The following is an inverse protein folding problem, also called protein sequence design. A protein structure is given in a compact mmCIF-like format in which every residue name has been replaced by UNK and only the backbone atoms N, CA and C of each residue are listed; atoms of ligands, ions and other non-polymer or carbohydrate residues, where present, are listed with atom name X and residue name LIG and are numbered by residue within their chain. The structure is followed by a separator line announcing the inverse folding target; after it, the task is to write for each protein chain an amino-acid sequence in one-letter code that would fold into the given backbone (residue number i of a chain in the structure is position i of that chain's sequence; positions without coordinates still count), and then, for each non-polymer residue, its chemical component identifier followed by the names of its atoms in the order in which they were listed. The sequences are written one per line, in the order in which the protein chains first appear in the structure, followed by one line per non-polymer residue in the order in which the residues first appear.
data_IF_956296336272
#
_entry.id   IF_956296336272
#
_cell.length_a   1.000
_cell.length_b   1.000
_cell.length_c   1.000
_cell.angle_alpha   90.00
_cell.angle_beta   90.00
_cell.angle_gamma   90.00
#
_symmetry.space_group_name_H-M   'P 1'
#
loop_
_entity.id
_entity.type
_entity.pdbx_description
1 polymer ?
#
# COMPACT_ATOMS: atom_id res chain seq x y z
N UNK A 1 21.58 -8.71 31.11
CA UNK A 1 21.57 -8.80 29.86
C UNK A 1 20.19 -8.09 29.97
N UNK A 2 19.98 -6.29 29.53
CA UNK A 2 18.45 -6.05 29.33
C UNK A 2 18.25 -6.33 27.94
N UNK A 3 17.14 -7.13 27.65
CA UNK A 3 16.09 -7.31 26.83
C UNK A 3 15.39 -5.69 25.65
N UNK A 4 16.83 -5.11 24.60
CA UNK A 4 15.46 -3.87 24.44
C UNK A 4 14.78 -4.46 23.70
N UNK A 5 13.51 -4.39 23.71
CA UNK A 5 12.16 -4.85 23.15
C UNK A 5 12.82 -3.70 21.59
N UNK A 6 13.32 -4.73 20.43
CA UNK A 6 13.52 -4.35 19.24
C UNK A 6 12.01 -3.53 19.23
N UNK A 7 11.69 -2.19 18.71
CA UNK A 7 10.90 -1.58 18.77
C UNK A 7 9.80 -2.33 17.15
N UNK A 8 8.59 -2.87 17.68
CA UNK A 8 8.25 -3.58 16.81
C UNK A 8 7.93 -2.65 15.31
N UNK A 9 8.42 -2.91 14.28
CA UNK A 9 8.20 -1.79 12.97
C UNK A 9 6.77 -1.93 13.59
N UNK A 10 6.24 -0.44 13.09
CA UNK A 10 4.88 -0.40 13.17
C UNK A 10 4.83 -0.79 11.44
N UNK A 11 3.94 -2.12 11.56
CA UNK A 11 3.85 -2.41 9.91
C UNK A 11 2.63 -1.60 9.81
N UNK A 12 3.26 -0.53 8.82
CA UNK A 12 1.94 0.58 8.69
C UNK A 12 1.23 0.08 7.61
N UNK A 13 0.05 0.52 8.33
CA UNK A 13 -1.17 -0.34 7.43
C UNK A 13 -1.23 -0.24 6.13
N UNK A 14 -1.00 -1.08 5.44
CA UNK A 14 -1.19 -0.86 4.00
C UNK A 14 -2.16 0.53 3.50
N UNK A 15 -2.07 1.33 3.27
CA UNK A 15 -2.51 2.37 2.74
C UNK A 15 -3.64 2.73 1.43
N UNK A 16 -3.00 1.44 0.83
CA UNK A 16 -3.55 1.36 -0.85
C UNK A 16 -3.82 -0.37 -0.73
N UNK A 17 -5.08 -0.72 -1.37
CA UNK A 17 -5.56 -1.88 -2.00
C UNK A 17 -5.80 -2.34 -3.48
N UNK A 18 -5.18 -2.92 -4.28
CA UNK A 18 -5.71 -3.10 -6.03
C UNK A 18 -5.54 -4.32 -5.98
N UNK A 19 -6.20 -4.76 -7.23
CA UNK A 19 -6.20 -6.37 -7.80
C UNK A 19 -5.15 -6.17 -9.21
N UNK A 20 -3.92 -6.73 -8.83
CA UNK A 20 -3.25 -7.54 -10.01
C UNK A 20 -3.75 -8.58 -10.52
N UNK A 21 -3.76 -8.63 -11.77
CA UNK A 21 -4.77 -10.33 -12.32
C UNK A 21 -5.15 -11.53 -11.41
N UNK A 22 -5.94 -10.84 -10.86
CA UNK A 22 -6.86 -11.46 -10.04
C UNK A 22 -6.92 -11.28 -8.75
N UNK A 23 -5.25 -11.21 -8.48
CA UNK A 23 -4.48 -11.34 -6.80
C UNK A 23 -5.11 -9.58 -6.05
N UNK A 24 -5.67 -9.54 -5.12
CA UNK A 24 -5.64 -8.66 -4.17
C UNK A 24 -4.30 -8.50 -3.70
N UNK A 25 -3.71 -7.12 -3.81
CA UNK A 25 -2.39 -6.74 -3.07
C UNK A 25 -2.70 -5.19 -2.48
N UNK A 26 -1.77 -5.39 -1.86
CA UNK A 26 -1.63 -3.93 -0.91
C UNK A 26 -0.34 -3.24 -1.16
N UNK A 27 -0.61 -1.70 -1.07
CA UNK A 27 0.67 -1.06 -0.91
C UNK A 27 0.74 0.35 -0.15
N UNK A 28 1.47 0.60 0.53
CA UNK A 28 2.04 1.18 1.80
C UNK A 28 1.64 2.59 1.25
N UNK A 29 2.19 2.90 0.35
CA UNK A 29 1.81 4.63 -0.60
C UNK A 29 3.34 4.76 -0.36
N UNK A 30 4.61 3.93 -0.05
CA UNK A 30 5.40 4.33 0.34
C UNK A 30 6.84 3.52 -1.14
N UNK A 31 7.26 4.09 -1.79
CA UNK A 31 8.07 3.52 -3.11
C UNK A 31 7.30 3.80 -4.23
N UNK A 32 8.19 2.53 -5.29
CA UNK A 32 7.40 2.76 -6.62
C UNK A 32 6.08 2.38 -6.13
N UNK A 33 4.88 3.25 -7.11
CA UNK A 33 3.98 3.27 -7.57
C UNK A 33 3.49 1.65 -8.26
N UNK A 34 2.62 0.76 -8.28
CA UNK A 34 2.46 -0.23 -8.30
C UNK A 34 1.88 0.02 -10.44
N UNK A 35 2.17 -0.73 -11.36
CA UNK A 35 1.41 -0.32 -13.22
C UNK A 35 0.48 -0.33 -12.48
N UNK A 36 -0.47 -1.05 -12.12
CA UNK A 36 -2.37 -0.91 -11.53
C UNK A 36 -2.34 0.06 -11.47
N UNK A 37 -1.59 0.41 -10.79
CA UNK A 37 -2.01 2.23 -9.88
C UNK A 37 -1.98 3.11 -10.67
N UNK A 38 -0.65 2.86 -11.28
CA UNK A 38 -0.41 4.01 -12.23
C UNK A 38 -0.92 4.34 -13.57
N UNK A 39 -1.36 3.06 -14.06
CA UNK A 39 -2.32 3.36 -15.00
C UNK A 39 -3.52 3.84 -15.10
N UNK A 40 -4.11 3.80 -13.87
CA UNK A 40 -5.42 4.47 -13.06
C UNK A 40 -5.14 5.47 -13.25
N UNK A 41 -4.34 6.18 -12.53
CA UNK A 41 -3.84 7.54 -12.04
C UNK A 41 -3.60 8.28 -13.75
N UNK A 42 -3.05 7.44 -14.57
CA UNK A 42 -3.26 8.18 -15.88
C UNK A 42 -4.45 8.04 -16.76
N UNK A 43 -5.24 7.41 -16.59
CA UNK A 43 -6.38 7.46 -16.82
C UNK A 43 -7.50 8.17 -16.12
N UNK A 44 -6.84 9.36 -15.17
CA UNK A 44 -7.88 9.98 -14.23
C UNK A 44 -8.28 9.82 -13.29
N UNK A 45 -8.43 8.59 -12.31
CA UNK A 45 -8.79 8.52 -11.63
C UNK A 45 -7.45 9.07 -10.11
N UNK A 46 -8.54 8.71 -9.06
CA UNK A 46 -7.39 9.08 -7.78
C UNK A 46 -7.12 8.26 -7.16
N UNK A 47 -6.09 8.41 -6.55
CA UNK A 47 -5.14 7.44 -5.52
C UNK A 47 -6.01 6.84 -4.46
N UNK A 48 -6.93 7.87 -3.87
CA UNK A 48 -8.07 7.54 -2.87
C UNK A 48 -9.31 6.57 -3.23
N UNK A 49 -8.96 6.56 -4.67
CA UNK A 49 -9.90 4.98 -4.96
C UNK A 49 -9.55 3.37 -4.31
N UNK A 50 -8.47 3.75 -4.19
CA UNK A 50 -7.38 2.74 -3.61
C UNK A 50 -6.71 2.42 -2.49
N UNK A 51 -7.76 3.87 -1.37
CA UNK A 51 -7.13 3.72 -0.46
C UNK A 51 -8.03 2.53 0.30
N UNK A 52 -7.76 1.91 1.63
CA UNK A 52 -8.19 0.71 2.67
C UNK A 52 -8.89 1.78 3.55
N UNK A 53 -10.55 1.89 3.41
CA UNK A 53 -10.95 2.95 4.15
C UNK A 53 -10.64 1.66 5.81
N UNK A 54 -10.11 2.58 6.61
CA UNK A 54 -9.85 1.37 8.12
C UNK A 54 -11.19 1.73 8.74
#
# INVERSE_FOLDING_TARGET
MKSDPRQSSQQSKPKHQYIERGITKYWSGVGRVPVVIQQELDSGKSLESFLIQS
#
